data_IF_332981689866
#
_entry.id   IF_332981689866
#
_cell.length_a   1.000
_cell.length_b   1.000
_cell.length_c   1.000
_cell.angle_alpha   90.00
_cell.angle_beta   90.00
_cell.angle_gamma   90.00
#
_symmetry.space_group_name_H-M   'P 1'
#
loop_
_entity.id
_entity.type
_entity.pdbx_description
1 polymer ?
#
# COMPACT_ATOMS: atom_id res chain seq x y z
N UNK A 1 -30.52 6.44 6.51
CA UNK A 1 -30.84 7.28 7.32
C UNK A 1 -31.54 6.96 8.78
N UNK A 2 -31.07 7.54 9.86
CA UNK A 2 -31.70 7.03 10.98
C UNK A 2 -31.53 8.57 12.26
N UNK A 3 -32.91 8.50 12.88
CA UNK A 3 -32.93 9.57 13.69
C UNK A 3 -32.66 9.10 14.67
N UNK A 4 -31.37 9.38 15.60
CA UNK A 4 -31.22 9.52 16.73
C UNK A 4 -31.22 10.45 17.61
N UNK A 5 -31.83 10.21 18.93
CA UNK A 5 -31.89 11.48 20.17
C UNK A 5 -31.13 11.07 20.66
N UNK A 6 -30.57 11.67 21.22
CA UNK A 6 -29.33 12.26 22.25
C UNK A 6 -30.26 12.76 23.89
N UNK A 7 -31.06 12.04 24.16
CA UNK A 7 -31.53 12.63 25.77
C UNK A 7 -30.31 12.57 26.51
N UNK A 8 -30.55 13.97 27.19
CA UNK A 8 -29.27 13.84 28.60
C UNK A 8 -30.43 13.92 29.68
N UNK A 9 -29.88 13.75 31.14
CA UNK A 9 -30.80 13.04 31.90
C UNK A 9 -31.33 14.25 32.45
N UNK A 10 -30.68 15.61 32.40
CA UNK A 10 -31.28 16.84 32.69
C UNK A 10 -32.06 17.40 31.84
N UNK A 11 -32.17 17.11 30.19
CA UNK A 11 -33.10 17.44 29.50
C UNK A 11 -34.27 16.57 29.44
N UNK A 12 -34.02 14.96 30.08
CA UNK A 12 -35.37 14.77 30.64
C UNK A 12 -36.30 15.37 31.71
N UNK A 13 -35.43 15.47 32.84
CA UNK A 13 -35.95 16.09 34.10
C UNK A 13 -36.56 17.24 33.87
N UNK A 14 -36.19 18.30 33.00
CA UNK A 14 -36.84 19.13 32.49
C UNK A 14 -37.66 19.30 32.03
N UNK A 15 -37.93 17.93 30.60
CA UNK A 15 -39.49 17.89 29.69
C UNK A 15 -40.27 17.73 30.53
N UNK A 16 -40.07 16.72 31.66
CA UNK A 16 -41.00 16.17 32.93
C UNK A 16 -41.70 17.03 33.28
N UNK A 17 -40.86 17.74 34.15
CA UNK A 17 -41.31 18.96 34.95
C UNK A 17 -42.18 20.36 33.87
N UNK A 18 -41.62 20.49 32.54
CA UNK A 18 -42.49 21.86 31.71
C UNK A 18 -43.77 20.85 31.27
N UNK A 19 -44.51 19.79 30.98
CA UNK A 19 -44.97 18.76 30.33
C UNK A 19 -46.08 19.10 31.39
N UNK A 20 -45.63 18.66 32.88
CA UNK A 20 -46.36 18.66 33.99
C UNK A 20 -46.64 19.91 34.49
N UNK A 21 -46.23 20.42 34.61
CA UNK A 21 -46.82 22.03 34.73
C UNK A 21 -47.54 23.12 33.90
N UNK A 22 -47.21 22.31 32.33
CA UNK A 22 -48.11 22.89 31.14
C UNK A 22 -49.56 22.41 31.48
N UNK A 23 -49.69 21.35 31.54
CA UNK A 23 -50.92 20.09 32.08
C UNK A 23 -51.93 20.64 33.06
N UNK A 24 -51.02 20.83 34.57
CA UNK A 24 -51.77 21.30 35.24
C UNK A 24 -52.30 22.45 35.09
N UNK A 25 -51.35 23.90 34.48
CA UNK A 25 -51.99 25.12 33.72
C UNK A 25 -53.33 24.57 33.24
N UNK A 26 -52.94 23.68 32.00
CA UNK A 26 -54.07 23.62 30.85
C UNK A 26 -55.40 23.01 31.74
N UNK A 27 -55.58 22.22 32.67
CA UNK A 27 -56.32 22.17 33.55
C UNK A 27 -57.33 23.09 34.49
N UNK A 28 -56.27 23.56 34.72
CA UNK A 28 -56.77 24.88 35.65
C UNK A 28 -58.02 25.59 34.74
N UNK A 29 -57.05 26.37 33.74
CA UNK A 29 -57.87 26.76 32.79
C UNK A 29 -59.26 26.50 32.15
N UNK A 30 -59.20 25.06 31.69
CA UNK A 30 -60.54 24.48 31.61
C UNK A 30 -61.59 24.40 32.63
N UNK A 31 -61.24 24.11 33.78
CA UNK A 31 -62.01 24.33 34.86
C UNK A 31 -62.71 25.60 35.01
N UNK A 32 -61.64 26.90 34.58
CA UNK A 32 -62.04 27.76 35.27
C UNK A 32 -63.49 28.49 34.12
N UNK A 33 -63.03 28.40 32.46
CA UNK A 33 -63.88 28.68 31.35
C UNK A 33 -64.26 27.88 30.83
N UNK A 34 -65.19 27.04 30.63
CA UNK A 34 -66.04 26.22 30.00
C UNK A 34 -66.20 26.70 28.19
N UNK A 35 -65.74 27.93 27.76
CA UNK A 35 -65.80 27.95 26.48
C UNK A 35 -65.56 27.19 24.84
N UNK A 36 -66.00 26.91 24.20
CA UNK A 36 -65.19 26.11 23.05
C UNK A 36 -63.99 26.52 22.45
N UNK A 37 -63.89 27.92 22.43
CA UNK A 37 -62.91 28.63 22.35
C UNK A 37 -61.40 28.36 23.23
N UNK A 38 -61.51 28.27 24.40
CA UNK A 38 -60.33 28.03 25.27
C UNK A 38 -59.63 26.69 25.13
N UNK A 39 -60.33 25.40 24.72
CA UNK A 39 -59.93 24.41 24.94
C UNK A 39 -59.27 24.08 23.30
N UNK A 40 -59.81 25.26 22.25
CA UNK A 40 -58.28 24.73 21.15
C UNK A 40 -57.67 25.16 21.47
N UNK A 41 -57.53 26.67 22.01
CA UNK A 41 -55.93 27.68 22.86
C UNK A 41 -55.23 26.49 23.53
N UNK A 42 -55.94 25.68 24.59
CA UNK A 42 -55.15 25.12 25.24
C UNK A 42 -54.64 23.88 24.60
N UNK A 43 -55.38 23.24 23.36
CA UNK A 43 -54.95 22.40 22.80
C UNK A 43 -53.74 23.22 21.90
N UNK A 44 -53.57 23.84 21.26
CA UNK A 44 -52.45 24.67 20.89
C UNK A 44 -51.65 24.93 21.76
N UNK A 45 -51.52 25.41 22.91
CA UNK A 45 -50.84 25.56 23.77
C UNK A 45 -49.73 24.25 24.33
N UNK A 46 -50.36 22.70 24.20
CA UNK A 46 -49.76 21.79 24.84
C UNK A 46 -49.15 20.96 23.22
N UNK A 47 -49.39 21.39 22.26
CA UNK A 47 -48.99 21.07 21.13
C UNK A 47 -47.56 21.97 21.04
N UNK A 48 -47.96 22.97 20.99
CA UNK A 48 -46.45 23.72 21.40
C UNK A 48 -45.68 23.44 22.03
N UNK A 49 -45.77 23.14 23.78
CA UNK A 49 -44.85 22.96 24.77
C UNK A 49 -44.25 21.28 23.88
N UNK A 50 -45.09 20.47 23.36
CA UNK A 50 -44.78 19.08 23.31
C UNK A 50 -43.46 19.30 21.99
N UNK A 51 -43.70 20.42 21.17
CA UNK A 51 -42.94 20.39 20.15
C UNK A 51 -41.61 21.39 20.71
N UNK A 52 -41.47 21.72 21.44
CA UNK A 52 -40.59 22.50 21.94
C UNK A 52 -40.19 21.49 23.29
N UNK A 53 -40.47 20.36 23.71
CA UNK A 53 -39.93 19.20 24.47
C UNK A 53 -39.21 18.42 23.55
N UNK A 54 -39.95 18.23 22.28
CA UNK A 54 -39.36 17.37 21.18
C UNK A 54 -38.01 17.81 21.23
N UNK A 55 -37.87 19.24 20.78
CA UNK A 55 -36.41 20.28 20.59
C UNK A 55 -35.48 19.89 21.55
N UNK A 56 -35.81 19.60 22.48
CA UNK A 56 -34.87 19.83 23.49
C UNK A 56 -33.96 18.20 23.67
N UNK A 57 -34.71 17.32 22.89
CA UNK A 57 -34.14 15.79 22.99
C UNK A 57 -32.91 15.94 21.53
N UNK A 58 -32.84 17.02 20.65
CA UNK A 58 -31.49 17.36 20.24
C UNK A 58 -31.86 16.27 19.41
N UNK A 59 -32.88 16.07 17.74
CA UNK A 59 -33.08 15.12 16.96
C UNK A 59 -32.14 15.27 16.29
N UNK A 60 -31.04 14.28 15.68
CA UNK A 60 -29.59 14.44 14.85
C UNK A 60 -30.68 13.49 13.98
N UNK A 61 -30.26 14.20 12.49
CA UNK A 61 -30.00 12.96 11.09
C UNK A 61 -28.84 12.51 10.96
N UNK A 62 -28.59 11.30 11.22
CA UNK A 62 -27.61 10.94 11.00
C UNK A 62 -27.53 10.25 9.73
N UNK A 63 -27.01 10.76 8.67
CA UNK A 63 -26.74 10.52 7.18
C UNK A 63 -25.01 10.21 7.72
N UNK A 64 -25.48 8.75 7.30
CA UNK A 64 -24.11 7.71 7.52
C UNK A 64 -23.81 7.77 5.96
N UNK A 65 -23.31 8.95 5.31
CA UNK A 65 -22.62 8.34 4.16
C UNK A 65 -21.07 8.25 4.84
N UNK A 66 -20.73 7.14 4.71
CA UNK A 66 -19.23 6.21 4.28
C UNK A 66 -19.45 6.39 2.99
N UNK A 67 -18.58 7.44 2.40
CA UNK A 67 -18.02 6.82 0.74
C UNK A 67 -17.20 5.79 1.24
N UNK A 68 -17.43 4.95 0.58
CA UNK A 68 -17.04 3.35 1.12
C UNK A 68 -16.09 3.44 -0.49
N UNK A 69 -14.94 4.23 0.12
CA UNK A 69 -13.64 4.35 -0.93
C UNK A 69 -13.00 2.51 -1.11
N UNK A 70 -13.16 2.65 -2.18
CA UNK A 70 -12.74 0.78 -2.75
C UNK A 70 -11.50 0.91 -1.90
N UNK A 71 -11.06 -0.51 -1.29
CA UNK A 71 -9.53 -0.82 -1.13
C UNK A 71 -8.38 -0.52 -1.31
N UNK A 72 -7.23 -0.42 -1.77
CA UNK A 72 -6.27 -0.05 -2.46
C UNK A 72 -5.16 -1.28 -2.86
N UNK A 73 -4.98 -1.37 -3.86
CA UNK A 73 -3.58 -2.61 -4.16
C UNK A 73 -2.82 -1.83 -4.74
N UNK A 74 -2.03 -1.93 -3.94
CA UNK A 74 -0.54 -1.57 -5.32
C UNK A 74 0.22 -2.76 -5.61
N UNK A 75 0.64 -2.59 -7.11
CA UNK A 75 1.47 -3.92 -7.62
C UNK A 75 2.91 -2.77 -7.99
N UNK A 76 4.02 -3.65 -7.57
CA UNK A 76 4.95 -2.91 -7.80
C UNK A 76 6.01 -3.27 -8.69
N UNK A 77 6.16 -3.06 -9.78
CA UNK A 77 7.27 -4.08 -10.99
C UNK A 77 8.39 -3.49 -10.74
N UNK A 78 9.22 -4.34 -10.72
CA UNK A 78 10.70 -4.01 -10.69
C UNK A 78 11.43 -4.04 -12.43
N UNK A 79 11.87 -2.92 -12.53
CA UNK A 79 12.48 -2.49 -13.87
C UNK A 79 14.42 -2.38 -13.77
N UNK A 80 14.77 -2.95 -12.76
CA UNK A 80 16.46 -2.83 -13.14
C UNK A 80 17.00 -3.86 -14.09
N UNK A 81 18.07 -3.53 -13.88
CA UNK A 81 18.70 -4.14 -15.23
C UNK A 81 18.85 -5.34 -15.55
N UNK A 82 18.76 -6.20 -14.12
CA UNK A 82 18.71 -7.48 -14.17
C UNK A 82 17.15 -8.08 -14.67
N UNK A 83 16.34 -7.32 -14.49
CA UNK A 83 14.86 -8.18 -15.46
C UNK A 83 14.87 -8.08 -16.66
N UNK A 84 15.81 -7.37 -17.16
CA UNK A 84 16.32 -7.98 -19.45
C UNK A 84 17.34 -8.97 -19.06
N UNK A 85 17.42 -9.69 -18.19
CA UNK A 85 17.90 -11.19 -18.36
C UNK A 85 16.71 -12.26 -19.00
N UNK A 86 17.25 -12.66 -19.99
CA UNK A 86 16.15 -13.50 -20.78
C UNK A 86 16.90 -15.29 -20.80
N UNK A 87 15.84 -15.40 -19.37
CA UNK A 87 15.96 -16.66 -18.39
C UNK A 87 14.64 -17.13 -18.40
N UNK A 88 13.22 -16.73 -18.47
CA UNK A 88 12.31 -17.50 -18.32
C UNK A 88 11.69 -18.28 -19.60
N UNK A 89 11.46 -19.44 -19.01
CA UNK A 89 11.10 -20.52 -20.12
C UNK A 89 9.43 -20.24 -20.24
N UNK A 90 8.70 -19.69 -21.10
CA UNK A 90 7.03 -19.70 -20.86
C UNK A 90 6.72 -21.25 -21.59
N UNK A 91 7.37 -21.93 -22.65
CA UNK A 91 7.03 -22.76 -22.98
C UNK A 91 8.22 -23.28 -23.75
N UNK A 92 8.70 -24.61 -24.21
CA UNK A 92 9.58 -25.54 -24.46
C UNK A 92 10.30 -24.97 -26.16
N UNK A 93 11.27 -23.89 -25.57
CA UNK A 93 11.90 -23.07 -26.75
C UNK A 93 11.37 -21.50 -27.00
N UNK A 94 10.69 -20.95 -25.71
CA UNK A 94 10.10 -19.93 -25.88
C UNK A 94 11.05 -19.25 -24.84
N UNK A 95 12.02 -18.80 -24.80
CA UNK A 95 12.81 -18.15 -23.70
C UNK A 95 12.68 -16.62 -24.06
N UNK A 96 11.83 -15.98 -22.60
CA UNK A 96 11.62 -14.61 -22.65
C UNK A 96 12.50 -13.43 -21.41
N UNK A 97 12.52 -12.61 -21.72
CA UNK A 97 13.05 -11.61 -20.48
C UNK A 97 11.88 -11.65 -19.49
N UNK A 98 12.87 -11.30 -18.16
CA UNK A 98 11.88 -11.65 -16.93
C UNK A 98 10.62 -9.88 -16.83
N UNK A 99 11.26 -8.96 -17.53
CA UNK A 99 10.13 -8.09 -18.12
C UNK A 99 8.85 -8.46 -19.00
N UNK A 100 9.75 -8.78 -20.12
CA UNK A 100 8.39 -9.58 -20.77
C UNK A 100 6.93 -10.31 -19.80
N UNK A 101 7.58 -11.50 -19.62
CA UNK A 101 7.16 -12.30 -18.37
C UNK A 101 6.02 -11.63 -17.36
N UNK A 102 6.31 -10.31 -16.77
CA UNK A 102 6.08 -9.68 -16.13
C UNK A 102 4.57 -8.46 -16.56
N UNK A 103 4.69 -8.07 -17.43
CA UNK A 103 4.09 -7.28 -18.59
C UNK A 103 2.82 -8.62 -19.19
N UNK A 104 3.36 -9.64 -19.35
CA UNK A 104 2.35 -10.53 -20.00
C UNK A 104 1.57 -11.03 -18.76
N UNK A 105 1.88 -11.69 -17.43
CA UNK A 105 0.97 -11.56 -16.08
C UNK A 105 0.15 -10.47 -15.99
N UNK A 106 0.86 -8.97 -16.47
CA UNK A 106 0.04 -7.79 -15.99
C UNK A 106 -1.09 -7.40 -17.06
N UNK A 107 -0.92 -8.08 -18.12
CA UNK A 107 -2.29 -8.30 -19.13
C UNK A 107 -3.37 -9.21 -18.91
N UNK A 108 -2.95 -9.87 -18.13
CA UNK A 108 -3.97 -11.39 -17.63
C UNK A 108 -5.20 -10.56 -17.41
N UNK A 109 -6.43 -11.56 -17.06
CA UNK A 109 -7.39 -11.39 -16.49
C UNK A 109 -7.86 -11.73 -15.18
N UNK A 110 -6.57 -12.16 -14.91
CA UNK A 110 -6.49 -12.00 -13.17
C UNK A 110 -6.80 -10.23 -12.82
N UNK A 111 -5.81 -8.98 -13.19
CA UNK A 111 -5.72 -7.95 -13.05
C UNK A 111 -6.73 -7.25 -13.26
N UNK A 112 -7.86 -7.24 -14.22
CA UNK A 112 -8.85 -6.60 -14.70
C UNK A 112 -9.89 -7.34 -13.12
N UNK A 113 -9.92 -8.58 -12.99
CA UNK A 113 -10.82 -8.90 -11.47
C UNK A 113 -10.81 -7.95 -10.47
N UNK A 114 -9.11 -7.86 -10.27
CA UNK A 114 -9.34 -6.95 -8.95
C UNK A 114 -9.63 -5.86 -9.27
N UNK A 115 -9.62 -4.65 -10.38
CA UNK A 115 -10.02 -3.93 -10.21
C UNK A 115 -11.78 -3.53 -10.48
N UNK A 116 -12.16 -4.27 -10.83
CA UNK A 116 -14.02 -4.49 -10.24
C UNK A 116 -14.18 -4.34 -8.59
N UNK A 117 -12.91 -5.08 -7.98
CA UNK A 117 -13.07 -4.65 -6.49
C UNK A 117 -12.26 -3.80 -5.64
N UNK A 118 -11.21 -3.72 -6.53
CA UNK A 118 -10.13 -2.43 -5.34
C UNK A 118 -9.64 -1.34 -6.52
N UNK A 119 -9.28 -0.65 -6.21
CA UNK A 119 -8.17 -0.04 -6.88
C UNK A 119 -7.17 -0.05 -7.31
N UNK A 120 -6.51 -0.39 -7.94
CA UNK A 120 -4.95 -0.44 -8.40
C UNK A 120 -4.51 0.50 -8.73
N UNK A 121 -3.31 0.61 -7.74
CA UNK A 121 -1.79 1.27 -8.65
C UNK A 121 -0.89 0.70 -9.11
N UNK A 122 -0.16 1.15 -10.17
CA UNK A 122 0.72 0.83 -10.51
C UNK A 122 1.93 1.57 -10.20
N UNK A 123 3.20 1.03 -9.51
CA UNK A 123 4.28 1.79 -9.77
C UNK A 123 5.50 0.66 -9.93
N UNK A 124 6.33 1.71 -10.60
CA UNK A 124 7.77 1.42 -11.12
C UNK A 124 8.68 1.44 -10.47
N UNK A 125 9.64 0.52 -10.08
CA UNK A 125 10.85 1.02 -9.75
C UNK A 125 12.40 0.32 -10.11
N UNK A 126 13.86 0.60 -9.73
CA UNK A 126 14.90 0.16 -10.46
C UNK A 126 14.86 0.51 -11.63
N UNK A 127 14.16 1.67 -12.45
CA UNK A 127 15.10 1.58 -13.95
C UNK A 127 16.54 2.43 -13.30
N UNK A 128 17.39 1.74 -14.44
CA UNK A 128 18.53 2.41 -14.73
C UNK A 128 18.75 3.61 -14.84
N UNK A 129 19.56 4.65 -14.58
CA UNK A 129 19.80 6.02 -14.84
C UNK A 129 20.26 5.94 -16.68
N UNK A 130 19.94 6.61 -17.12
CA UNK A 130 20.39 6.81 -18.68
C UNK A 130 21.84 6.05 -18.77
N UNK A 131 22.41 5.15 -19.70
CA UNK A 131 23.67 5.02 -20.04
C UNK A 131 24.71 5.69 -19.65
N UNK A 132 24.30 7.44 -20.32
CA UNK A 132 25.56 8.37 -20.21
C UNK A 132 25.23 8.73 -18.57
N UNK A 133 25.15 8.48 -17.78
CA UNK A 133 24.80 8.84 -16.71
C UNK A 133 26.03 8.65 -15.72
N UNK A 134 26.47 9.86 -14.67
CA UNK A 134 27.42 9.68 -13.81
C UNK A 134 27.32 8.03 -12.89
N UNK A 135 25.51 7.93 -12.77
CA UNK A 135 25.72 7.31 -11.58
C UNK A 135 24.96 6.32 -11.80
N UNK A 136 25.52 5.75 -13.53
CA UNK A 136 24.75 4.30 -14.32
C UNK A 136 25.29 3.49 -13.75
N UNK A 137 27.01 3.31 -13.14
CA UNK A 137 27.74 2.46 -12.66
C UNK A 137 27.48 2.05 -11.36
N UNK A 138 26.73 2.85 -10.65
CA UNK A 138 26.23 2.75 -9.04
C UNK A 138 24.76 2.60 -9.23
N UNK A 139 24.01 2.25 -10.01
CA UNK A 139 22.82 1.74 -9.94
C UNK A 139 22.23 0.76 -9.33
N UNK A 140 21.53 0.67 -8.34
CA UNK A 140 21.20 -0.18 -6.99
C UNK A 140 19.78 -0.37 -7.53
N UNK A 141 19.03 -2.04 -6.90
CA UNK A 141 18.25 -2.04 -6.50
C UNK A 141 17.65 -1.66 -5.34
N UNK A 142 16.68 -0.80 -5.08
CA UNK A 142 16.30 -0.85 -3.59
C UNK A 142 14.68 -1.24 -3.27
N UNK A 143 14.32 -2.63 -2.89
CA UNK A 143 13.45 -2.86 -2.72
C UNK A 143 12.08 -2.87 -1.37
N UNK A 144 13.49 -1.90 -0.60
CA UNK A 144 12.96 -1.20 0.50
C UNK A 144 11.96 -0.20 0.35
N UNK A 145 12.54 1.03 -0.42
CA UNK A 145 11.84 2.27 -0.59
C UNK A 145 10.54 1.87 -1.35
N UNK A 146 10.55 1.58 -2.38
CA UNK A 146 8.97 1.28 -3.22
C UNK A 146 7.97 0.42 -2.21
N UNK A 147 8.30 -0.48 -0.98
CA UNK A 147 7.43 -0.86 -0.47
C UNK A 147 6.85 -0.09 0.75
N UNK A 148 7.77 1.35 1.43
CA UNK A 148 7.94 2.60 2.02
C UNK A 148 6.67 3.59 1.44
N UNK A 149 6.66 3.65 0.02
CA UNK A 149 6.33 4.69 -0.63
C UNK A 149 4.96 4.01 -0.76
N UNK A 150 5.08 3.33 -1.07
CA UNK A 150 3.26 2.49 -1.44
C UNK A 150 2.26 2.43 0.55
N UNK A 151 3.38 2.32 1.31
CA UNK A 151 2.76 2.34 2.52
C UNK A 151 2.19 3.81 2.86
N UNK A 152 2.76 4.81 2.39
CA UNK A 152 2.87 6.59 2.72
C UNK A 152 2.08 6.67 1.44
N UNK A 153 1.35 5.90 0.54
CA UNK A 153 0.60 6.84 -0.79
C UNK A 153 -0.92 6.81 -0.29
N UNK A 154 -1.29 5.75 0.99
CA UNK A 154 -2.77 5.46 1.22
C UNK A 154 -3.16 4.80 2.28
N UNK A 155 -3.64 5.55 2.94
CA UNK A 155 -4.37 4.71 4.49
C UNK A 155 -5.07 3.70 4.23
N UNK A 156 -5.39 3.57 2.65
CA UNK A 156 -6.66 2.45 2.73
C UNK A 156 -6.21 1.51 1.82
N UNK A 157 -4.77 1.32 2.19
CA UNK A 157 -3.75 0.14 0.94
C UNK A 157 -4.29 -1.27 1.93
N UNK A 158 -4.51 -1.88 1.25
CA UNK A 158 -4.79 -3.71 1.39
C UNK A 158 -4.21 -4.73 0.86
N UNK A 159 -3.33 -4.54 0.24
CA UNK A 159 -2.28 -5.62 -0.65
C UNK A 159 -1.28 -4.98 -0.58
N UNK A 160 -0.02 -5.36 -1.21
CA UNK A 160 1.31 -4.94 -1.86
C UNK A 160 1.90 -6.56 -3.08
N UNK A 161 1.58 -5.94 -4.07
CA UNK A 161 2.04 -7.55 -4.94
C UNK A 161 3.45 -6.98 -5.63
N UNK A 162 4.47 -7.13 -5.38
CA UNK A 162 5.97 -7.18 -6.28
C UNK A 162 6.19 -7.88 -6.90
N UNK A 163 6.30 -7.64 -8.03
CA UNK A 163 7.19 -8.32 -9.16
C UNK A 163 8.46 -7.90 -9.19
N UNK A 164 9.51 -8.89 -9.04
CA UNK A 164 10.77 -8.76 -9.08
C UNK A 164 11.84 -10.00 -9.17
N UNK A 165 12.72 -10.23 -9.31
CA UNK A 165 13.58 -11.06 -9.48
C UNK A 165 14.67 -11.38 -7.91
N UNK A 166 14.46 -10.48 -6.73
CA UNK A 166 14.44 -10.57 -5.72
C UNK A 166 16.34 -9.28 -5.64
N UNK A 167 17.02 -9.23 -6.12
CA UNK A 167 18.01 -8.69 -6.52
C UNK A 167 18.05 -7.65 -5.44
N UNK A 168 18.60 -7.46 -4.77
CA UNK A 168 18.55 -6.08 -3.58
C UNK A 168 20.09 -6.00 -3.74
N UNK A 169 20.98 -4.46 -3.80
CA UNK A 169 21.74 -4.16 -3.32
C UNK A 169 22.34 -3.30 -2.99
N UNK A 170 20.75 -2.05 -2.67
CA UNK A 170 20.80 -0.97 -1.66
C UNK A 170 21.23 -1.62 0.10
N UNK A 171 21.53 -0.51 0.73
CA UNK A 171 21.76 -0.28 2.18
C UNK A 171 20.51 -0.47 2.95
N UNK A 172 19.11 -0.20 2.48
CA UNK A 172 17.91 -0.53 3.16
C UNK A 172 17.77 -1.90 3.42
N UNK A 173 16.85 -1.90 4.95
CA UNK A 173 16.73 -3.03 5.07
C UNK A 173 14.85 -3.49 4.67
N UNK A 174 14.61 -3.99 3.75
CA UNK A 174 13.69 -4.71 3.34
C UNK A 174 12.72 -5.32 3.79
N UNK A 175 13.26 -6.45 5.11
CA UNK A 175 13.08 -7.04 5.96
C UNK A 175 11.81 -5.86 7.06
N UNK A 176 12.75 -4.81 7.12
CA UNK A 176 12.25 -3.69 8.20
C UNK A 176 10.78 -3.41 7.17
N UNK A 177 10.97 -3.03 6.61
CA UNK A 177 9.53 -2.57 5.67
C UNK A 177 8.67 -3.93 5.76
N UNK A 178 9.06 -4.82 5.17
CA UNK A 178 7.80 -5.78 5.50
C UNK A 178 7.68 -6.14 7.10
N UNK A 179 8.21 -5.83 7.90
CA UNK A 179 7.71 -6.00 9.59
C UNK A 179 6.80 -5.00 9.94
N UNK A 180 7.13 -3.64 8.92
CA UNK A 180 6.10 -2.56 9.37
C UNK A 180 4.97 -2.81 8.55
N UNK A 181 4.62 -3.78 7.31
CA UNK A 181 3.51 -3.81 6.59
C UNK A 181 2.93 -4.68 7.27
N UNK A 182 3.40 -5.97 7.95
CA UNK A 182 3.27 -7.07 9.32
C UNK A 182 2.28 -6.25 10.36
N UNK A 183 2.71 -5.17 10.68
CA UNK A 183 2.27 -4.56 11.90
C UNK A 183 1.04 -3.98 11.48
N UNK A 184 0.49 -3.43 10.35
CA UNK A 184 -0.39 -2.61 9.65
C UNK A 184 -1.79 -3.54 9.00
N UNK A 185 -1.03 -4.59 9.30
CA UNK A 185 -2.53 -5.76 8.85
C UNK A 185 -2.04 -6.01 6.85
N UNK A 186 -0.77 -5.21 6.27
CA UNK A 186 -0.79 -5.11 5.02
C UNK A 186 -0.42 -6.16 4.48
N UNK A 187 -0.93 -7.57 3.67
CA UNK A 187 -0.03 -8.49 3.00
C UNK A 187 0.73 -7.90 2.09
N UNK A 188 2.06 -8.82 1.78
CA UNK A 188 3.01 -8.60 1.03
C UNK A 188 3.00 -9.96 0.01
N UNK A 189 2.68 -10.03 -1.19
CA UNK A 189 2.60 -10.99 -2.11
C UNK A 189 3.93 -10.47 -2.79
N UNK A 190 4.91 -11.35 -2.82
CA UNK A 190 5.74 -11.65 -4.12
C UNK A 190 6.15 -12.34 -5.46
N UNK A 191 5.53 -12.15 -6.33
CA UNK A 191 5.80 -12.73 -7.48
C UNK A 191 7.72 -13.08 -8.08
N UNK A 192 8.12 -13.81 -7.91
CA UNK A 192 9.65 -13.77 -8.25
C UNK A 192 9.38 -14.33 -10.14
N UNK A 193 10.16 -13.39 -10.68
CA UNK A 193 10.80 -12.93 -12.04
C UNK A 193 11.97 -13.77 -12.28
N UNK A 194 12.51 -15.06 -12.80
CA UNK A 194 13.44 -15.59 -13.69
C UNK A 194 13.35 -16.93 -13.11
N UNK A 195 14.38 -17.74 -13.99
CA UNK A 195 14.58 -19.05 -13.94
C UNK A 195 15.21 -19.78 -12.12
N UNK A 196 14.72 -20.63 -12.03
CA UNK A 196 14.92 -21.79 -10.81
C UNK A 196 16.47 -22.21 -11.04
N UNK A 197 16.84 -22.12 -12.27
CA UNK A 197 17.76 -22.88 -12.31
C UNK A 197 18.75 -21.28 -12.49
N UNK A 198 20.60 -21.60 -11.58
CA UNK A 198 21.39 -20.86 -11.99
C UNK A 198 21.68 -20.60 -13.36
N UNK A 199 22.08 -19.61 -14.08
CA UNK A 199 22.36 -19.73 -15.22
C UNK A 199 23.77 -19.58 -15.74
N UNK A 200 23.87 -20.59 -16.61
CA UNK A 200 24.97 -21.24 -17.13
C UNK A 200 26.07 -19.69 -17.59
N UNK A 201 27.12 -19.50 -16.26
CA UNK A 201 28.09 -18.41 -16.06
C UNK A 201 29.41 -18.52 -15.61
N UNK A 202 30.17 -17.55 -16.29
CA UNK A 202 31.63 -17.98 -15.65
C UNK A 202 31.56 -16.69 -14.87
N UNK A 203 31.69 -16.55 -13.52
CA UNK A 203 31.99 -15.18 -12.79
C UNK A 203 33.85 -15.87 -11.73
N UNK A 204 34.11 -14.12 -12.33
CA UNK A 204 35.43 -13.84 -11.65
C UNK A 204 34.90 -13.32 -10.21
N UNK A 205 35.76 -14.22 -9.33
CA UNK A 205 35.09 -13.83 -7.54
C UNK A 205 36.72 -13.54 -6.87
N UNK A 206 36.41 -13.33 -6.02
CA UNK A 206 37.65 -12.53 -4.25
C UNK A 206 39.32 -12.21 -5.94
N UNK A 207 39.24 -11.40 -6.38
CA UNK A 207 40.55 -10.51 -6.61
C UNK A 207 41.10 -10.15 -5.68
N UNK A 208 42.20 -10.72 -5.48
CA UNK A 208 42.75 -10.10 -4.66
C UNK A 208 44.20 -9.68 -4.82
N UNK A 209 43.98 -7.95 -5.42
CA UNK A 209 45.09 -7.23 -5.93
C UNK A 209 45.92 -7.05 -4.78
N UNK A 210 47.32 -6.58 -4.60
CA UNK A 210 48.17 -5.96 -3.31
C UNK A 210 47.97 -4.37 -4.05
N UNK A 211 48.19 -3.12 -2.81
CA UNK A 211 48.16 -1.80 -3.50
C UNK A 211 49.35 -1.51 -3.79
N UNK A 212 50.28 -2.04 -3.54
CA UNK A 212 51.49 -1.66 -4.16
C UNK A 212 52.39 -3.19 -4.26
N UNK A 213 53.48 -2.84 -5.50
CA UNK A 213 54.45 -3.87 -5.95
C UNK A 213 55.75 -3.16 -5.19
N UNK A 214 57.01 -4.26 -5.34
CA UNK A 214 58.47 -3.44 -5.35
C UNK A 214 59.01 -3.78 -7.16
N UNK A 215 59.27 -2.88 -7.89
CA UNK A 215 59.65 -3.14 -9.12
C UNK A 215 60.82 -4.16 -9.02
N UNK A 216 60.77 -5.14 -10.02
CA UNK A 216 61.32 -6.26 -10.53
C UNK A 216 61.06 -7.62 -9.51
N UNK A 217 60.06 -7.73 -8.54
CA UNK A 217 59.49 -8.86 -7.89
C UNK A 217 58.48 -8.63 -8.58
N UNK A 218 57.71 -10.38 -8.24
CA UNK A 218 56.51 -10.59 -8.80
C UNK A 218 55.58 -10.80 -8.01
N UNK A 219 54.51 -10.05 -8.78
CA UNK A 219 53.16 -10.02 -7.47
C UNK A 219 52.38 -11.05 -7.99
N UNK A 220 51.44 -11.72 -6.92
CA UNK A 220 51.01 -12.88 -7.42
C UNK A 220 49.35 -12.02 -6.55
N UNK A 221 48.16 -12.47 -7.87
CA UNK A 221 46.93 -11.53 -7.19
C UNK A 221 45.95 -12.92 -7.74
N UNK A 222 45.58 -13.69 -6.43
CA UNK A 222 44.91 -14.67 -5.99
C UNK A 222 43.77 -14.12 -7.10
N UNK A 223 42.98 -14.98 -7.53
CA UNK A 223 41.56 -15.19 -7.62
C UNK A 223 40.34 -16.43 -7.84
N UNK A 224 39.40 -16.22 -7.80
CA UNK A 224 38.64 -17.68 -7.83
C UNK A 224 37.55 -17.42 -8.88
N UNK A 225 37.49 -18.30 -10.07
CA UNK A 225 36.43 -18.50 -10.75
C UNK A 225 35.35 -19.58 -10.72
N UNK A 226 34.80 -18.79 -10.42
CA UNK A 226 32.98 -19.59 -10.13
C UNK A 226 32.19 -20.05 -11.37
N UNK A 227 32.44 -21.18 -11.72
CA UNK A 227 31.36 -21.49 -12.99
C UNK A 227 30.31 -21.96 -12.85
N UNK A 228 28.73 -22.26 -13.40
CA UNK A 228 27.71 -22.88 -13.12
C UNK A 228 27.90 -23.55 -14.91
N UNK A 229 28.52 -23.21 -15.80
CA UNK A 229 28.40 -24.26 -16.93
C UNK A 229 28.24 -26.00 -16.86
N UNK A 230 27.53 -26.51 -17.54
CA UNK A 230 27.35 -27.89 -17.24
C UNK A 230 28.26 -28.47 -18.11
N UNK A 231 29.11 -28.19 -19.18
CA UNK A 231 30.55 -28.41 -19.92
C UNK A 231 31.65 -28.03 -19.52
N UNK A 232 32.94 -28.75 -20.07
CA UNK A 232 33.67 -28.13 -19.94
C UNK A 232 34.10 -27.11 -21.32
N UNK A 233 34.21 -25.41 -20.49
CA UNK A 233 34.85 -24.40 -21.33
C UNK A 233 36.00 -24.02 -20.76
N UNK A 234 36.67 -23.36 -22.60
CA UNK A 234 37.94 -22.58 -22.39
C UNK A 234 37.39 -21.11 -22.00
N UNK A 235 37.69 -20.51 -20.91
CA UNK A 235 37.96 -19.44 -20.67
C UNK A 235 39.47 -18.31 -20.50
N UNK A 236 39.78 -17.65 -21.84
CA UNK A 236 40.87 -16.61 -21.12
C UNK A 236 40.73 -15.40 -20.25
N UNK A 237 41.44 -15.45 -19.29
CA UNK A 237 41.40 -14.12 -18.63
C UNK A 237 42.64 -12.96 -18.45
N UNK A 238 42.10 -11.91 -19.00
CA UNK A 238 43.01 -10.55 -19.76
C UNK A 238 43.24 -9.73 -18.67
N UNK A 239 44.44 -9.53 -18.17
CA UNK A 239 44.59 -8.34 -17.02
C UNK A 239 45.68 -7.42 -17.72
N UNK A 240 44.96 -6.03 -17.92
CA UNK A 240 45.40 -5.01 -18.47
C UNK A 240 45.70 -3.99 -17.39
N UNK A 241 46.57 -3.90 -17.34
CA UNK A 241 47.48 -2.37 -17.02
C UNK A 241 47.33 -0.92 -17.44
N UNK A 242 47.11 0.17 -17.01
CA UNK A 242 46.69 0.90 -17.56
C UNK A 242 47.79 1.92 -16.54
N UNK A 243 48.74 2.26 -17.58
CA UNK A 243 49.73 3.71 -16.77
C UNK A 243 48.93 4.85 -16.24
N UNK A 244 49.27 5.31 -15.13
CA UNK A 244 48.39 6.80 -15.10
C UNK A 244 49.57 7.82 -15.40
#
# INVERSE_FOLDING_TARGET
MNLSLQPTASSVILTVLVMAAGIWMSYIACKRNRRPLTFKLEILRLAILGFICFLLFQPEWLITSSPQEKPKVSILEDRSGSMETQDVEISPQHVVTRTAYVQELLKGNSTESLKDTHVVEYASFGAPPAPDSPDYAMAGTDLAKPLEDAMQSSDNLRAVIMFTDGSHNASSSVLTQAQRMRTRGIPLFIISAGSPYPLPDLALQDVKAPTYGIIGETVQIPFTIKSTLGKETRATLTMISRDT
#
